data_IF_803702627865
#
_entry.id   IF_803702627865
#
_cell.length_a   1.000
_cell.length_b   1.000
_cell.length_c   1.000
_cell.angle_alpha   90.00
_cell.angle_beta   90.00
_cell.angle_gamma   90.00
#
_symmetry.space_group_name_H-M   'P 1'
#
loop_
_entity.id
_entity.type
_entity.pdbx_description
1 polymer ?
#
# COMPACT_ATOMS: atom_id res chain seq x y z
N UNK A 1 3.95 -6.61 -22.39
CA UNK A 1 4.79 -5.74 -23.42
C UNK A 1 6.72 -6.75 -23.15
N UNK A 2 7.07 -7.01 -24.50
CA UNK A 2 8.50 -7.38 -24.19
C UNK A 2 9.30 -6.01 -24.88
N UNK A 3 10.13 -5.49 -24.28
CA UNK A 3 11.13 -4.22 -23.66
C UNK A 3 12.32 -4.50 -23.61
N UNK A 4 13.20 -3.79 -24.82
CA UNK A 4 14.87 -4.18 -24.20
C UNK A 4 14.97 -3.04 -23.43
N UNK A 5 15.89 -3.38 -21.80
CA UNK A 5 16.00 -1.92 -21.07
C UNK A 5 17.35 -2.53 -20.46
N UNK A 6 18.49 -1.58 -20.28
CA UNK A 6 19.55 -1.44 -19.62
C UNK A 6 19.39 -1.21 -18.08
N UNK A 7 20.21 -2.13 -17.36
CA UNK A 7 20.02 -2.81 -16.24
C UNK A 7 20.85 -3.23 -15.48
N UNK A 8 21.39 -1.89 -14.15
CA UNK A 8 22.24 -2.44 -13.24
C UNK A 8 22.63 -4.16 -12.91
N UNK A 9 23.63 -4.28 -12.62
CA UNK A 9 24.13 -5.95 -12.21
C UNK A 9 23.54 -6.28 -10.76
N UNK A 10 23.12 -5.55 -9.90
CA UNK A 10 22.66 -5.34 -8.88
C UNK A 10 21.69 -5.56 -8.53
N UNK A 11 20.88 -4.90 -9.63
CA UNK A 11 19.11 -4.51 -9.76
C UNK A 11 19.48 -6.08 -10.34
N UNK A 12 19.68 -6.29 -11.40
CA UNK A 12 19.18 -7.68 -11.79
C UNK A 12 19.23 -8.71 -10.79
N UNK A 13 20.11 -8.96 -10.55
CA UNK A 13 20.58 -10.37 -8.94
C UNK A 13 19.25 -9.69 -7.84
N UNK A 14 18.86 -8.88 -7.50
CA UNK A 14 17.94 -8.59 -6.71
C UNK A 14 17.10 -8.94 -7.42
N UNK A 15 16.37 -8.37 -8.70
CA UNK A 15 15.08 -9.21 -9.01
C UNK A 15 15.22 -10.69 -9.85
N UNK A 16 16.25 -11.62 -9.52
CA UNK A 16 16.03 -12.98 -9.72
C UNK A 16 15.79 -13.49 -8.30
N UNK A 17 16.48 -12.56 -7.57
CA UNK A 17 15.84 -13.32 -5.91
C UNK A 17 14.29 -13.31 -5.70
N UNK A 18 14.41 -12.64 -5.75
CA UNK A 18 12.83 -12.12 -5.17
C UNK A 18 11.87 -12.84 -6.38
N UNK A 19 12.02 -12.81 -8.24
CA UNK A 19 11.80 -13.85 -8.96
C UNK A 19 11.74 -14.90 -8.12
N UNK A 20 12.23 -15.92 -8.21
CA UNK A 20 12.71 -16.98 -7.06
C UNK A 20 11.59 -17.15 -6.30
N UNK A 21 11.56 -16.30 -5.11
CA UNK A 21 11.15 -16.24 -4.07
C UNK A 21 9.74 -16.47 -4.06
N UNK A 22 9.15 -15.25 -5.22
CA UNK A 22 7.70 -15.00 -5.69
C UNK A 22 7.07 -15.92 -6.77
N UNK A 23 8.07 -16.95 -7.46
CA UNK A 23 7.77 -17.77 -8.62
C UNK A 23 7.12 -17.05 -9.42
N UNK A 24 7.46 -15.92 -9.72
CA UNK A 24 7.03 -15.16 -10.74
C UNK A 24 8.13 -14.93 -12.06
N UNK A 25 8.31 -14.39 -13.22
CA UNK A 25 9.36 -14.12 -13.93
C UNK A 25 10.11 -12.91 -13.46
N UNK A 26 11.39 -12.66 -13.68
CA UNK A 26 12.49 -11.60 -13.47
C UNK A 26 11.39 -10.11 -14.30
N UNK A 27 11.25 -10.26 -15.83
CA UNK A 27 10.53 -9.55 -16.23
C UNK A 27 9.27 -9.08 -15.85
N UNK A 28 8.57 -9.80 -14.90
CA UNK A 28 7.28 -9.30 -13.82
C UNK A 28 7.34 -8.77 -13.27
N UNK A 29 8.26 -9.11 -12.22
CA UNK A 29 8.95 -8.51 -10.97
C UNK A 29 9.69 -6.89 -10.92
N UNK A 30 10.39 -7.27 -12.06
CA UNK A 30 10.79 -5.67 -12.27
C UNK A 30 9.93 -4.84 -13.29
N UNK A 31 8.84 -5.00 -13.87
CA UNK A 31 7.94 -4.53 -14.26
C UNK A 31 6.46 -3.79 -13.24
N UNK A 32 6.37 -4.75 -11.89
CA UNK A 32 5.70 -4.13 -10.54
C UNK A 32 6.80 -3.67 -9.64
N UNK A 33 8.10 -3.55 -9.62
CA UNK A 33 9.03 -2.40 -8.96
C UNK A 33 9.08 -1.27 -9.87
N UNK A 34 9.07 -1.35 -11.11
CA UNK A 34 8.86 -0.15 -11.84
C UNK A 34 7.48 0.77 -11.50
N UNK A 35 6.34 0.02 -11.58
CA UNK A 35 5.01 0.50 -11.31
C UNK A 35 4.97 0.83 -9.69
N UNK A 36 5.73 0.45 -8.68
CA UNK A 36 5.90 1.14 -7.27
C UNK A 36 6.91 2.29 -7.41
N UNK A 37 7.92 2.39 -8.27
CA UNK A 37 8.60 3.37 -8.00
C UNK A 37 7.90 4.67 -9.16
N UNK A 38 7.18 4.02 -9.79
CA UNK A 38 6.19 5.28 -10.82
C UNK A 38 5.24 5.46 -9.87
N UNK A 39 4.48 5.33 -9.25
CA UNK A 39 3.63 6.04 -8.31
C UNK A 39 4.15 7.12 -7.73
N UNK A 40 3.29 8.65 -7.47
CA UNK A 40 3.48 9.22 -7.00
C UNK A 40 4.06 9.18 -5.34
N UNK A 41 4.98 9.82 -4.81
CA UNK A 41 5.37 9.63 -3.43
C UNK A 41 4.35 9.98 -2.88
N UNK A 42 3.14 9.38 -2.48
CA UNK A 42 2.19 9.59 -1.36
C UNK A 42 2.81 10.47 -0.95
N UNK A 43 1.70 12.07 -1.41
CA UNK A 43 2.10 13.13 -0.73
C UNK A 43 2.48 13.27 0.59
N UNK A 44 3.83 13.47 0.65
CA UNK A 44 4.83 13.49 1.64
C UNK A 44 3.96 13.42 3.14
N UNK A 45 4.30 12.76 4.24
CA UNK A 45 3.51 13.19 5.62
C UNK A 45 3.92 14.87 5.73
N UNK A 46 3.09 15.37 6.36
CA UNK A 46 2.71 16.46 5.81
C UNK A 46 3.51 17.31 7.49
N UNK A 47 5.06 17.36 7.85
CA UNK A 47 5.70 17.04 8.65
C UNK A 47 5.29 18.57 9.76
N UNK A 48 4.35 19.08 10.31
CA UNK A 48 3.99 19.81 11.06
C UNK A 48 4.53 19.80 11.99
N UNK A 49 5.03 21.04 12.80
CA UNK A 49 6.10 20.74 14.37
C UNK A 49 7.30 19.80 14.46
N UNK A 50 7.50 18.97 13.06
CA UNK A 50 8.78 17.89 13.50
C UNK A 50 7.76 16.45 13.40
N UNK A 51 6.93 16.61 13.39
CA UNK A 51 5.82 15.43 14.03
C UNK A 51 5.74 15.08 11.97
N UNK A 52 5.43 13.81 12.13
CA UNK A 52 4.70 13.20 10.75
C UNK A 52 3.48 13.18 10.76
N UNK A 53 2.55 14.14 10.01
CA UNK A 53 1.07 14.12 10.34
C UNK A 53 0.60 13.37 9.16
N UNK A 54 -0.78 12.62 9.00
CA UNK A 54 -1.64 11.86 8.41
C UNK A 54 -1.93 12.84 7.45
N UNK A 55 -1.15 12.58 5.89
CA UNK A 55 -2.34 13.38 4.56
C UNK A 55 -3.97 13.94 5.20
N UNK A 56 -4.47 15.14 4.73
CA UNK A 56 -5.47 15.35 5.07
C UNK A 56 -6.76 14.35 4.32
N UNK A 57 -7.45 13.19 4.60
CA UNK A 57 -8.42 12.39 4.14
C UNK A 57 -9.68 13.22 4.00
N UNK A 58 -10.04 13.30 2.33
CA UNK A 58 -11.73 14.35 2.71
C UNK A 58 -12.17 12.42 3.11
N UNK A 59 -12.88 12.93 3.64
CA UNK A 59 -13.51 11.43 4.35
C UNK A 59 -14.49 12.03 5.62
N UNK A 60 -15.24 11.46 6.12
CA UNK A 60 -15.81 11.67 7.39
C UNK A 60 -14.98 11.49 8.74
N UNK A 61 -15.52 12.72 9.42
CA UNK A 61 -14.78 12.81 10.47
C UNK A 61 -15.75 11.98 12.25
N UNK A 62 -15.03 10.79 12.26
CA UNK A 62 -15.07 9.57 13.14
C UNK A 62 -15.22 10.45 14.55
N UNK A 63 -16.07 10.86 15.65
CA UNK A 63 -16.00 10.90 15.86
C UNK A 63 -16.15 9.83 17.77
N UNK A 64 -15.76 10.09 19.08
CA UNK A 64 -16.54 9.43 19.58
C UNK A 64 -17.91 9.60 20.02
N UNK A 65 -18.56 10.22 19.50
CA UNK A 65 -19.67 10.60 20.21
C UNK A 65 -20.71 9.65 18.91
N UNK A 66 -20.14 9.26 17.62
CA UNK A 66 -19.85 8.63 16.57
C UNK A 66 -20.15 7.25 16.76
N UNK A 67 -19.04 7.00 17.61
CA UNK A 67 -18.94 5.34 17.78
C UNK A 67 -19.84 5.33 18.64
N UNK A 68 -20.30 6.39 19.48
CA UNK A 68 -21.14 5.69 20.93
C UNK A 68 -22.70 5.56 20.38
N UNK A 69 -22.79 6.14 19.51
CA UNK A 69 -24.11 6.16 18.92
C UNK A 69 -24.22 4.94 17.93
N UNK A 70 -23.38 4.86 17.42
CA UNK A 70 -23.10 2.93 16.60
C UNK A 70 -22.79 1.94 17.28
N UNK A 71 -22.49 1.92 18.37
CA UNK A 71 -22.30 1.05 19.87
C UNK A 71 -24.02 0.55 20.36
N UNK A 72 -24.84 2.20 20.11
CA UNK A 72 -26.06 1.89 21.23
C UNK A 72 -27.08 1.61 19.54
N UNK A 73 -26.88 1.44 18.87
CA UNK A 73 -27.72 0.74 17.56
C UNK A 73 -26.77 -1.05 17.80
N UNK A 74 -27.96 -1.68 18.65
CA UNK A 74 -27.68 -3.15 18.72
C UNK A 74 -27.51 -3.73 17.32
N UNK A 75 -25.99 -4.15 16.72
CA UNK A 75 -25.57 -4.75 15.76
C UNK A 75 -26.30 -6.23 16.03
N UNK A 76 -27.36 -6.47 15.76
CA UNK A 76 -28.02 -7.83 15.66
C UNK A 76 -27.81 -8.33 14.47
N UNK A 77 -26.82 -8.53 14.16
CA UNK A 77 -26.21 -8.59 12.26
C UNK A 77 -25.06 -9.49 12.63
N UNK A 78 -25.04 -10.86 12.97
CA UNK A 78 -24.02 -11.79 12.10
C UNK A 78 -22.89 -11.02 11.88
N UNK A 79 -21.84 -11.04 12.20
CA UNK A 79 -20.31 -11.10 11.80
C UNK A 79 -20.72 -12.52 11.43
N UNK A 80 -20.06 -12.80 10.52
CA UNK A 80 -19.60 -13.85 9.51
C UNK A 80 -17.93 -13.97 10.14
N UNK A 81 -17.76 -14.56 11.10
CA UNK A 81 -16.40 -15.20 11.14
C UNK A 81 -15.76 -16.35 9.82
N UNK A 82 -14.90 -15.12 9.36
CA UNK A 82 -14.00 -15.93 8.45
C UNK A 82 -13.24 -17.02 8.70
N UNK A 83 -13.46 -18.31 8.18
CA UNK A 83 -12.55 -19.83 8.95
C UNK A 83 -11.40 -19.45 7.79
#
# INVERSE_FOLDING_TARGET
MRTTLDIDSDVLAAAKALATAHKETVGKVVSELARRGLQPAAAGIDRRGGFPSLPKRTGVVITPDLVDRLLDVDVDASIPTRR
#
